data_IF_635231204271
#
_entry.id   IF_635231204271
#
_cell.length_a   1.000
_cell.length_b   1.000
_cell.length_c   1.000
_cell.angle_alpha   90.00
_cell.angle_beta   90.00
_cell.angle_gamma   90.00
#
_symmetry.space_group_name_H-M   'P 1'
#
loop_
_entity.id
_entity.type
_entity.pdbx_description
1 polymer ?
#
# COMPACT_ATOMS: atom_id res chain seq x y z
N UNK A 1 -4.39 2.46 -4.50
CA UNK A 1 -3.31 1.99 -4.64
C UNK A 1 -1.94 3.77 -4.69
N UNK A 2 -1.38 4.09 -3.29
CA UNK A 2 -0.01 4.64 -3.57
C UNK A 2 1.09 4.26 -3.87
N UNK A 3 1.48 3.55 -4.95
CA UNK A 3 2.76 2.58 -5.37
C UNK A 3 3.77 3.64 -4.61
N UNK A 4 4.95 3.51 -3.82
CA UNK A 4 6.07 3.94 -3.73
C UNK A 4 6.70 3.85 -5.22
N UNK A 5 6.63 4.45 -6.44
CA UNK A 5 7.40 4.43 -7.62
C UNK A 5 8.34 5.19 -7.95
N UNK A 6 9.49 4.95 -8.26
CA UNK A 6 10.62 5.26 -8.36
C UNK A 6 10.66 5.23 -10.15
N UNK A 7 11.12 6.06 -11.13
CA UNK A 7 11.32 6.14 -12.76
C UNK A 7 12.54 6.75 -12.97
N UNK A 8 13.57 5.79 -13.22
CA UNK A 8 14.62 6.56 -13.81
C UNK A 8 15.19 5.51 -15.20
N UNK A 9 15.97 6.54 -15.99
CA UNK A 9 16.29 6.28 -17.23
C UNK A 9 17.76 5.33 -16.88
N UNK A 10 18.06 4.46 -17.36
CA UNK A 10 19.40 3.42 -17.15
C UNK A 10 20.13 3.55 -18.57
N UNK A 11 21.39 3.72 -18.73
CA UNK A 11 22.01 3.70 -19.73
C UNK A 11 23.12 2.65 -19.31
N UNK A 12 23.56 1.38 -20.48
CA UNK A 12 24.39 1.19 -19.95
C UNK A 12 24.83 0.72 -22.17
N UNK A 13 26.03 -0.55 -21.98
CA UNK A 13 26.63 -0.32 -23.15
C UNK A 13 25.26 -1.47 -24.23
N UNK A 14 24.24 -2.22 -23.80
CA UNK A 14 23.32 -2.64 -24.56
C UNK A 14 22.10 -1.14 -25.03
N UNK A 15 22.27 0.06 -24.27
CA UNK A 15 21.65 0.97 -24.58
C UNK A 15 20.67 2.07 -23.76
N UNK A 16 20.10 2.68 -24.28
CA UNK A 16 19.58 3.57 -22.86
C UNK A 16 17.54 3.18 -22.81
N UNK A 17 17.16 3.17 -21.50
CA UNK A 17 15.96 2.19 -21.35
C UNK A 17 15.61 3.51 -19.86
N UNK A 18 14.07 3.45 -20.33
CA UNK A 18 13.16 3.93 -18.99
C UNK A 18 12.57 2.81 -17.99
N UNK A 19 12.98 2.88 -16.81
CA UNK A 19 12.94 1.31 -15.76
C UNK A 19 11.80 2.54 -14.28
N UNK A 20 10.91 1.80 -14.34
CA UNK A 20 10.19 2.22 -13.42
C UNK A 20 10.35 0.93 -12.37
N UNK A 21 10.78 1.43 -11.37
CA UNK A 21 10.53 0.60 -9.95
C UNK A 21 9.56 1.07 -8.97
N UNK A 22 8.47 0.05 -8.63
CA UNK A 22 7.81 -0.04 -7.64
C UNK A 22 7.84 -1.16 -6.50
N UNK A 23 7.67 -0.46 -5.51
CA UNK A 23 6.91 -1.37 -4.77
C UNK A 23 5.18 -1.30 -4.54
N UNK A 24 5.10 -2.95 -4.21
CA UNK A 24 3.56 -3.29 -4.34
C UNK A 24 3.55 -3.82 -2.71
N UNK A 25 1.96 -3.78 -2.77
CA UNK A 25 1.52 -4.67 -0.89
C UNK A 25 1.14 -5.42 -1.83
N UNK A 26 0.49 -6.71 -1.28
CA UNK A 26 -0.61 -7.95 -1.57
C UNK A 26 -0.76 -8.03 -0.54
N UNK A 27 -2.51 -8.58 0.19
CA UNK A 27 -2.11 -9.34 1.53
C UNK A 27 -1.71 -10.64 1.23
N UNK A 28 -1.39 -11.82 1.53
CA UNK A 28 -1.00 -13.31 1.53
C UNK A 28 -2.30 -13.99 0.92
N UNK A 29 -3.31 -13.46 1.60
CA UNK A 29 -4.55 -14.00 1.56
C UNK A 29 -5.04 -14.17 0.24
N UNK A 30 -4.87 -13.07 -1.14
CA UNK A 30 -5.72 -13.20 -1.84
C UNK A 30 -4.86 -14.12 -2.72
N UNK A 31 -5.57 -14.96 -3.77
CA UNK A 31 -5.21 -16.08 -4.65
C UNK A 31 -4.52 -15.02 -6.01
N UNK A 32 -3.40 -15.62 -5.39
CA UNK A 32 -2.61 -14.69 -6.99
C UNK A 32 -3.48 -14.87 -8.17
N UNK A 33 -3.33 -14.25 -9.16
CA UNK A 33 -4.18 -14.09 -10.35
C UNK A 33 -3.37 -15.17 -11.38
N UNK A 34 -4.62 -16.23 -11.99
CA UNK A 34 -4.15 -16.81 -12.92
C UNK A 34 -2.97 -16.08 -13.61
N UNK A 35 -1.66 -16.37 -13.93
CA UNK A 35 -0.36 -15.81 -15.18
C UNK A 35 -1.00 -16.59 -16.39
N UNK A 36 -0.18 -16.00 -17.45
CA UNK A 36 -0.53 -16.35 -18.73
C UNK A 36 0.30 -17.37 -18.81
N UNK A 37 0.27 -18.74 -19.83
CA UNK A 37 1.55 -19.31 -19.96
C UNK A 37 2.66 -19.29 -19.98
N UNK A 38 3.07 -17.72 -20.90
CA UNK A 38 4.17 -17.67 -21.32
C UNK A 38 5.40 -16.73 -19.99
N UNK A 39 4.48 -16.65 -18.97
CA UNK A 39 5.13 -15.47 -18.39
C UNK A 39 5.90 -16.22 -17.26
N UNK A 40 7.82 -16.21 -17.48
CA UNK A 40 8.86 -17.27 -16.87
C UNK A 40 8.31 -17.02 -15.37
N UNK A 41 8.93 -17.91 -14.57
CA UNK A 41 8.85 -18.37 -13.11
C UNK A 41 10.63 -18.52 -12.75
N UNK A 42 11.19 -17.93 -11.93
CA UNK A 42 12.53 -18.20 -11.26
C UNK A 42 12.85 -17.96 -10.41
N UNK A 43 13.83 -18.32 -9.09
CA UNK A 43 13.83 -17.83 -7.75
C UNK A 43 15.79 -17.24 -8.42
N UNK A 44 15.40 -16.30 -7.67
CA UNK A 44 16.67 -15.19 -7.84
C UNK A 44 17.07 -15.29 -6.25
N UNK A 45 17.88 -15.38 -6.02
CA UNK A 45 18.34 -14.78 -4.13
C UNK A 45 17.62 -15.79 -3.50
N UNK A 46 16.66 -17.18 -3.40
CA UNK A 46 15.77 -17.03 -2.65
C UNK A 46 14.11 -16.71 -2.93
N UNK A 47 14.15 -15.50 -3.49
CA UNK A 47 13.25 -14.53 -3.83
C UNK A 47 12.18 -15.42 -5.51
N UNK A 48 11.03 -15.43 -5.10
CA UNK A 48 10.24 -16.01 -6.43
C UNK A 48 9.91 -14.89 -7.39
N UNK A 49 10.39 -15.23 -8.75
CA UNK A 49 10.28 -14.23 -9.30
C UNK A 49 9.85 -14.38 -11.20
N UNK A 50 8.55 -13.43 -11.36
CA UNK A 50 7.47 -13.89 -12.63
C UNK A 50 8.61 -12.90 -13.39
N UNK A 51 8.86 -12.90 -14.60
CA UNK A 51 9.00 -12.61 -15.52
C UNK A 51 8.22 -12.60 -17.02
N UNK A 52 7.48 -11.14 -17.99
CA UNK A 52 6.96 -10.89 -19.00
C UNK A 52 7.61 -10.42 -19.42
N UNK A 53 8.64 -10.67 -21.07
CA UNK A 53 9.16 -9.37 -22.20
C UNK A 53 7.95 -9.51 -23.21
N UNK A 54 7.61 -8.38 -23.81
CA UNK A 54 7.02 -8.19 -25.29
C UNK A 54 7.54 -9.16 -26.04
N UNK A 55 8.64 -9.81 -26.32
CA UNK A 55 8.90 -10.68 -27.48
C UNK A 55 8.62 -11.93 -27.14
N UNK A 56 8.42 -12.39 -25.66
CA UNK A 56 8.00 -13.76 -25.29
C UNK A 56 6.53 -14.09 -25.48
N UNK A 57 5.64 -12.91 -25.73
CA UNK A 57 4.05 -13.13 -26.06
C UNK A 57 3.90 -13.14 -26.86
N UNK A 58 2.75 -13.97 -27.29
CA UNK A 58 1.62 -15.23 -28.03
C UNK A 58 1.44 -14.17 -29.02
N UNK A 59 1.45 -14.13 -30.43
CA UNK A 59 0.97 -13.56 -31.16
C UNK A 59 1.46 -11.89 -31.51
N UNK A 60 2.60 -11.80 -30.85
CA UNK A 60 3.43 -10.37 -31.45
C UNK A 60 3.52 -10.27 -32.45
N UNK A 61 3.02 -8.56 -32.92
CA UNK A 61 3.79 -8.26 -34.41
C UNK A 61 4.92 -8.25 -34.72
N UNK A 62 5.17 -8.50 -36.18
CA UNK A 62 6.74 -8.10 -36.60
C UNK A 62 7.36 -7.20 -35.89
N UNK A 63 8.28 -7.74 -35.92
CA UNK A 63 9.49 -6.66 -34.59
C UNK A 63 9.57 -5.33 -35.48
N UNK A 64 9.30 -4.87 -36.44
CA UNK A 64 9.50 -4.08 -37.64
C UNK A 64 8.38 -3.12 -37.54
N UNK A 65 7.41 -3.34 -36.89
CA UNK A 65 6.05 -2.90 -36.22
C UNK A 65 6.15 -2.21 -35.08
N UNK A 66 7.06 -2.80 -34.02
CA UNK A 66 6.73 -2.55 -32.61
C UNK A 66 7.97 -1.33 -32.65
N UNK A 67 7.31 -0.27 -32.43
CA UNK A 67 7.35 1.12 -31.56
C UNK A 67 8.51 1.37 -30.13
N UNK A 68 8.35 0.58 -29.61
CA UNK A 68 8.55 0.45 -28.03
C UNK A 68 7.96 -1.09 -27.44
N UNK A 69 9.50 -1.39 -26.88
CA UNK A 69 9.63 -2.77 -26.27
C UNK A 69 9.49 -2.84 -24.98
N UNK A 70 8.76 -3.76 -23.95
CA UNK A 70 8.82 -3.71 -22.33
C UNK A 70 9.09 -5.47 -21.94
N UNK A 71 9.80 -5.11 -20.99
CA UNK A 71 10.01 -6.33 -19.88
C UNK A 71 9.72 -5.81 -18.36
N UNK A 72 8.99 -7.11 -17.94
CA UNK A 72 8.66 -6.72 -16.29
C UNK A 72 8.61 -7.80 -15.72
N UNK A 73 9.55 -7.36 -14.20
CA UNK A 73 9.73 -8.31 -13.66
C UNK A 73 8.57 -8.49 -12.22
N UNK A 74 8.40 -9.30 -11.27
CA UNK A 74 7.91 -8.92 -10.53
C UNK A 74 8.52 -10.19 -9.03
N UNK A 75 9.16 -9.77 -8.16
CA UNK A 75 9.92 -10.33 -7.33
C UNK A 75 8.45 -10.15 -5.86
N UNK A 76 8.36 -11.50 -5.20
CA UNK A 76 7.76 -11.64 -4.46
C UNK A 76 7.83 -12.39 -2.82
N UNK A 77 7.29 -11.40 -2.31
CA UNK A 77 7.99 -11.42 -0.94
C UNK A 77 6.87 -12.46 0.19
N UNK A 78 7.51 -13.43 0.87
CA UNK A 78 6.55 -13.98 1.82
C UNK A 78 5.64 -12.96 2.98
N UNK A 79 5.77 -11.67 3.24
CA UNK A 79 5.50 -10.99 3.94
C UNK A 79 4.45 -10.27 2.99
N UNK A 80 3.85 -10.56 1.94
CA UNK A 80 3.02 -9.92 0.72
C UNK A 80 3.56 -8.71 -0.11
N UNK A 81 4.69 -8.17 0.42
CA UNK A 81 6.02 -7.32 -0.56
C UNK A 81 5.91 -7.67 -1.99
N UNK A 82 5.34 -7.21 -2.88
CA UNK A 82 6.04 -6.90 -3.96
C UNK A 82 6.63 -6.38 -4.75
N UNK A 83 8.35 -6.36 -5.39
CA UNK A 83 9.25 -5.40 -6.12
C UNK A 83 8.59 -5.58 -7.51
N UNK A 84 8.11 -4.49 -8.27
CA UNK A 84 7.99 -4.61 -9.74
C UNK A 84 8.58 -3.90 -10.46
N UNK A 85 9.52 -4.07 -11.50
CA UNK A 85 10.33 -3.86 -12.19
C UNK A 85 9.98 -3.25 -13.78
N UNK A 86 9.62 -3.13 -14.35
CA UNK A 86 8.97 -2.24 -15.51
C UNK A 86 10.17 -1.40 -16.21
N UNK A 87 10.81 -1.80 -17.20
CA UNK A 87 11.57 -1.55 -18.37
C UNK A 87 10.81 -1.52 -19.80
N UNK A 88 11.04 0.15 -20.09
CA UNK A 88 10.27 0.27 -22.31
C UNK A 88 11.55 0.65 -22.31
N UNK A 89 11.42 0.22 -23.64
CA UNK A 89 13.04 0.75 -24.14
C UNK A 89 12.85 0.29 -26.19
N UNK A 90 13.39 0.74 -26.86
CA UNK A 90 13.12 0.75 -28.62
C UNK A 90 13.56 -0.66 -28.85
N UNK A 91 13.16 -1.20 -29.95
CA UNK A 91 13.04 -2.58 -30.45
C UNK A 91 14.67 -2.99 -30.49
N UNK A 92 15.43 -2.15 -30.86
CA UNK A 92 16.67 -2.85 -30.87
C UNK A 92 17.75 -2.62 -29.71
N UNK A 93 16.62 -2.40 -28.56
CA UNK A 93 17.87 -2.59 -27.19
C UNK A 93 17.74 -3.48 -26.55
N UNK A 94 18.60 -4.17 -25.91
CA UNK A 94 18.20 -5.12 -24.75
C UNK A 94 17.88 -4.78 -23.25
N UNK A 95 16.55 -4.33 -23.50
CA UNK A 95 16.23 -3.48 -21.94
C UNK A 95 15.79 -4.42 -21.03
N UNK A 96 15.49 -6.12 -21.48
CA UNK A 96 15.36 -7.19 -20.75
C UNK A 96 16.53 -7.51 -20.17
N UNK A 97 17.77 -7.12 -20.26
CA UNK A 97 19.17 -7.66 -19.38
C UNK A 97 19.53 -6.10 -18.41
N UNK A 98 18.61 -5.17 -19.14
CA UNK A 98 19.01 -4.04 -18.12
C UNK A 98 17.92 -4.21 -16.46
N UNK A 99 16.70 -4.77 -17.04
CA UNK A 99 15.67 -4.70 -16.32
C UNK A 99 16.20 -6.16 -15.47
N UNK A 100 16.62 -7.11 -15.96
CA UNK A 100 16.99 -8.13 -14.84
C UNK A 100 18.06 -7.81 -14.06
N UNK A 101 19.07 -7.13 -14.36
CA UNK A 101 20.05 -6.65 -13.89
C UNK A 101 19.90 -5.42 -12.73
N UNK A 102 18.62 -4.62 -12.61
CA UNK A 102 17.91 -3.55 -12.02
C UNK A 102 16.78 -4.67 -10.50
N UNK A 103 15.91 -5.50 -11.00
CA UNK A 103 15.54 -6.53 -10.18
C UNK A 103 16.52 -7.42 -9.36
N UNK A 104 17.46 -8.09 -9.73
CA UNK A 104 18.43 -8.56 -9.25
C UNK A 104 19.02 -7.47 -8.13
N UNK A 105 19.43 -6.45 -8.14
CA UNK A 105 20.16 -5.38 -7.46
C UNK A 105 19.02 -5.03 -6.49
N UNK A 106 17.88 -4.65 -6.96
CA UNK A 106 16.66 -4.40 -5.87
C UNK A 106 16.31 -5.82 -4.62
N UNK A 107 16.14 -6.77 -5.33
CA UNK A 107 16.09 -8.03 -4.52
C UNK A 107 17.38 -8.09 -3.34
N UNK A 108 18.95 -8.06 -3.91
CA UNK A 108 19.57 -8.29 -2.68
C UNK A 108 19.68 -6.55 -1.91
N UNK A 109 19.19 -5.72 -1.95
CA UNK A 109 19.08 -4.52 -1.62
C UNK A 109 17.94 -4.80 -0.22
N UNK A 110 16.68 -5.49 -0.99
CA UNK A 110 16.02 -5.35 -0.04
C UNK A 110 15.84 -5.48 1.35
N UNK A 111 16.53 -6.45 2.08
CA UNK A 111 16.65 -7.11 3.20
C UNK A 111 17.59 -6.26 3.79
N UNK A 112 18.24 -4.77 3.25
CA UNK A 112 19.09 -4.30 3.89
C UNK A 112 18.08 -2.67 3.94
N UNK A 113 16.72 -2.82 3.89
CA UNK A 113 15.85 -1.76 4.51
C UNK A 113 15.60 -1.50 5.69
N UNK A 114 15.84 -0.58 5.94
CA UNK A 114 15.42 -0.42 7.90
C UNK A 114 14.32 -0.50 8.13
N UNK A 115 14.28 -1.24 9.15
CA UNK A 115 13.35 -2.05 9.84
C UNK A 115 12.36 -1.13 9.48
N UNK A 116 10.99 -1.72 9.79
CA UNK A 116 9.73 -1.38 10.04
C UNK A 116 10.15 -0.56 11.82
N UNK A 117 9.64 1.06 11.64
CA UNK A 117 9.97 1.32 13.04
C UNK A 117 11.45 2.22 13.04
N UNK A 118 12.12 1.99 12.30
CA UNK A 118 13.91 2.07 11.81
C UNK A 118 14.09 3.52 11.67
N UNK A 119 12.99 4.40 11.57
CA UNK A 119 12.92 5.71 11.03
C UNK A 119 13.32 6.50 12.89
N UNK A 120 14.06 7.48 12.02
CA UNK A 120 14.59 8.73 13.28
C UNK A 120 13.15 9.31 13.87
N UNK A 121 11.82 9.17 13.53
CA UNK A 121 10.94 9.70 13.89
C UNK A 121 10.33 8.71 15.13
N UNK A 122 9.58 9.85 16.01
CA UNK A 122 9.09 9.06 16.99
C UNK A 122 8.23 8.09 17.04
N UNK A 123 8.50 7.09 17.71
CA UNK A 123 7.49 5.60 17.56
C UNK A 123 6.40 6.20 18.92
N UNK A 124 5.24 5.92 17.74
CA UNK A 124 3.78 6.20 17.87
C UNK A 124 2.57 5.18 18.44
N UNK A 125 2.23 5.14 19.20
CA UNK A 125 1.00 3.95 19.19
C UNK A 125 0.34 3.37 17.83
N UNK A 126 0.76 4.18 16.99
CA UNK A 126 0.20 3.31 15.45
C UNK A 126 1.27 2.92 14.65
N UNK A 127 2.64 2.69 15.25
CA UNK A 127 3.41 1.96 14.57
C UNK A 127 3.67 0.83 14.33
N UNK A 128 3.64 0.07 13.53
CA UNK A 128 3.32 -1.05 13.11
C UNK A 128 2.18 -1.89 13.52
N UNK A 129 0.99 -1.11 13.92
CA UNK A 129 -0.71 -1.20 13.55
C UNK A 129 -0.66 -1.98 12.47
N UNK A 130 -1.77 -2.88 12.34
CA UNK A 130 -2.78 -3.52 11.90
C UNK A 130 -3.76 -2.41 11.50
N UNK A 131 -4.23 -1.32 10.34
CA UNK A 131 -5.26 -0.90 10.03
C UNK A 131 -6.69 -1.34 10.29
N UNK A 132 -6.80 -2.95 10.14
CA UNK A 132 -7.70 -3.67 10.05
C UNK A 132 -8.88 -3.79 11.48
N UNK A 133 -7.68 -3.88 11.81
CA UNK A 133 -7.92 -4.45 13.43
C UNK A 133 -8.52 -4.29 14.39
N UNK A 134 -9.24 -2.98 14.26
CA UNK A 134 -10.35 -1.83 15.30
C UNK A 134 -11.56 -2.64 14.77
N UNK A 135 -11.45 -2.87 13.33
CA UNK A 135 -12.87 -2.93 12.21
C UNK A 135 -13.09 -4.82 12.73
N UNK A 136 -12.23 -5.65 12.93
CA UNK A 136 -12.93 -7.24 13.08
C UNK A 136 -13.57 -7.41 14.99
N UNK A 137 -13.74 -6.20 15.58
CA UNK A 137 -14.78 -6.18 16.23
C UNK A 137 -16.00 -6.32 15.90
N UNK A 138 -16.61 -5.50 14.94
CA UNK A 138 -17.68 -5.06 14.51
C UNK A 138 -18.00 -6.59 13.19
N UNK A 139 -17.51 -7.21 13.44
CA UNK A 139 -17.60 -8.69 12.54
C UNK A 139 -18.58 -9.70 13.64
N UNK A 140 -18.90 -9.11 15.00
CA UNK A 140 -19.82 -9.72 16.10
C UNK A 140 -20.72 -9.13 16.10
N UNK A 141 -21.67 -8.84 14.78
CA UNK A 141 -23.31 -8.43 14.67
C UNK A 141 -23.45 -7.59 13.56
N UNK A 142 -22.19 -7.46 12.53
CA UNK A 142 -22.59 -6.85 11.37
C UNK A 142 -21.69 -7.59 10.39
N UNK A 143 -22.21 -7.73 9.12
CA UNK A 143 -21.95 -8.17 8.19
C UNK A 143 -20.27 -7.37 7.32
N UNK A 144 -19.04 -7.65 7.62
CA UNK A 144 -17.78 -7.33 6.97
C UNK A 144 -17.41 -7.67 6.03
N UNK A 145 -17.19 -7.35 4.85
CA UNK A 145 -16.75 -7.69 3.52
C UNK A 145 -15.46 -7.15 3.51
N UNK A 146 -14.04 -7.66 3.42
CA UNK A 146 -13.17 -6.73 3.14
C UNK A 146 -12.65 -6.71 1.77
N UNK A 147 -12.20 -5.92 0.96
CA UNK A 147 -12.26 -5.24 -0.19
C UNK A 147 -10.36 -5.65 -0.43
N UNK A 148 -9.82 -5.92 -1.36
CA UNK A 148 -9.02 -5.99 -1.86
C UNK A 148 -7.68 -5.08 -2.07
N UNK A 149 -8.47 -4.18 -1.20
CA UNK A 149 -7.72 -2.90 -1.36
C UNK A 149 -6.69 -2.15 -0.12
N UNK A 150 -6.42 -3.30 1.09
CA UNK A 150 -5.68 -2.48 1.86
C UNK A 150 -4.52 -2.80 1.82
N UNK A 151 -3.76 -1.56 2.85
CA UNK A 151 -2.16 -1.06 2.20
C UNK A 151 -1.71 -1.05 3.66
N UNK A 152 -0.29 -0.42 3.98
CA UNK A 152 -0.09 -0.88 5.37
C UNK A 152 -0.32 0.44 6.14
N UNK A 153 -1.39 1.11 5.65
CA UNK A 153 -2.13 2.38 6.51
C UNK A 153 -3.40 2.27 6.56
N UNK A 154 -3.91 1.89 5.33
CA UNK A 154 -5.31 1.99 5.47
C UNK A 154 -6.04 0.49 5.18
N UNK A 155 -7.37 0.37 5.86
CA UNK A 155 -8.25 -0.66 5.40
C UNK A 155 -9.63 -0.29 4.95
N UNK A 156 -9.70 -0.96 3.96
CA UNK A 156 -10.88 -0.91 2.94
C UNK A 156 -11.93 -1.77 2.92
N UNK A 157 -13.39 -1.78 3.59
CA UNK A 157 -14.24 -2.81 3.66
C UNK A 157 -16.02 -2.23 3.26
N UNK A 158 -16.57 -3.18 3.17
CA UNK A 158 -18.01 -3.15 2.85
C UNK A 158 -19.01 -3.39 4.73
N UNK A 159 -19.42 -2.66 5.55
CA UNK A 159 -20.09 -2.83 6.51
C UNK A 159 -21.61 -2.57 6.28
N UNK A 160 -22.08 -3.81 6.35
CA UNK A 160 -23.65 -4.14 5.96
C UNK A 160 -24.11 -3.48 4.56
N UNK A 161 -23.28 -4.19 3.85
CA UNK A 161 -23.15 -3.46 2.31
C UNK A 161 -22.68 -1.98 1.97
N UNK A 162 -22.49 -1.09 3.07
CA UNK A 162 -21.55 0.00 3.09
C UNK A 162 -20.42 0.60 3.12
N UNK A 163 -19.76 0.87 1.11
CA UNK A 163 -18.41 1.07 1.54
C UNK A 163 -17.92 2.11 2.51
N UNK A 164 -16.77 1.74 3.26
CA UNK A 164 -16.27 2.33 4.62
C UNK A 164 -14.64 2.67 4.36
N UNK A 165 -13.81 2.83 4.76
CA UNK A 165 -12.33 2.81 5.41
C UNK A 165 -12.09 3.56 6.38
N UNK A 166 -10.70 2.70 7.06
CA UNK A 166 -10.27 3.20 8.20
C UNK A 166 -8.41 3.46 7.75
N UNK A 167 -7.87 4.80 8.17
CA UNK A 167 -6.54 5.01 7.76
C UNK A 167 -6.24 5.86 9.29
N UNK A 168 -4.43 5.17 9.29
CA UNK A 168 -3.56 5.11 10.09
C UNK A 168 -3.41 6.84 9.37
N UNK A 169 -3.55 7.86 10.39
CA UNK A 169 -3.19 9.26 10.29
C UNK A 169 -2.15 10.11 11.34
N UNK A 170 -1.77 10.98 11.21
CA UNK A 170 -1.13 11.87 12.24
C UNK A 170 -1.32 13.25 11.78
N UNK A 171 -2.39 13.80 12.91
CA UNK A 171 -3.43 15.26 12.38
C UNK A 171 -2.24 16.08 13.31
N UNK A 172 -2.54 16.86 12.65
CA UNK A 172 -2.02 18.75 13.26
C UNK A 172 -2.74 18.69 14.95
N UNK A 173 -2.03 18.98 15.81
CA UNK A 173 -2.58 19.47 17.49
C UNK A 173 -3.43 20.04 17.26
N UNK A 174 -3.15 21.48 16.29
CA UNK A 174 -4.30 22.40 16.20
C UNK A 174 -5.76 22.34 15.25
N UNK A 175 -5.94 20.92 14.95
CA UNK A 175 -7.28 20.27 14.60
C UNK A 175 -8.39 20.78 15.41
N UNK A 176 -9.32 21.68 14.64
CA UNK A 176 -11.03 21.78 15.64
C UNK A 176 -11.45 20.60 16.15
N UNK A 177 -11.86 20.15 17.18
CA UNK A 177 -12.24 18.94 17.79
C UNK A 177 -13.10 19.22 18.96
N UNK A 178 -13.36 17.55 19.11
CA UNK A 178 -14.35 17.44 20.43
C UNK A 178 -13.56 16.76 20.96
N UNK A 179 -13.25 17.28 22.72
CA UNK A 179 -12.19 16.41 22.97
C UNK A 179 -12.93 15.74 24.27
N UNK A 180 -12.78 14.80 24.87
CA UNK A 180 -12.90 13.72 26.01
C UNK A 180 -14.72 13.20 25.61
N UNK A 181 -14.89 12.90 24.23
CA UNK A 181 -16.11 12.29 23.62
C UNK A 181 -16.26 11.51 24.37
N UNK A 182 -17.68 11.98 25.44
CA UNK A 182 -17.83 10.37 26.15
C UNK A 182 -18.19 9.20 25.35
N UNK A 183 -19.19 9.13 24.48
CA UNK A 183 -19.14 8.38 23.22
C UNK A 183 -18.19 7.55 22.39
N UNK A 184 -16.57 8.07 22.66
CA UNK A 184 -15.75 7.87 22.34
C UNK A 184 -15.07 7.25 23.53
N UNK A 185 -15.27 6.55 24.95
CA UNK A 185 -14.26 6.56 26.36
C UNK A 185 -13.58 7.50 26.61
N UNK A 186 -13.85 8.70 26.04
CA UNK A 186 -13.02 9.89 26.41
C UNK A 186 -11.86 10.15 25.19
N UNK A 187 -11.50 9.68 24.66
CA UNK A 187 -11.36 10.17 23.04
C UNK A 187 -11.19 11.09 22.77
N UNK A 188 -10.50 11.69 21.77
CA UNK A 188 -10.43 13.26 21.10
C UNK A 188 -11.19 12.72 19.65
N UNK A 189 -12.64 13.68 19.02
CA UNK A 189 -12.94 13.38 17.78
C UNK A 189 -12.16 14.94 17.24
N UNK A 190 -12.00 14.66 15.46
CA UNK A 190 -11.77 15.32 14.56
C UNK A 190 -12.37 15.49 13.65
N UNK A 191 -12.80 16.69 12.68
CA UNK A 191 -14.08 16.41 11.66
C UNK A 191 -15.37 16.37 12.29
N UNK A 192 -16.05 16.19 11.36
CA UNK A 192 -17.27 15.81 10.98
C UNK A 192 -18.20 15.06 10.48
N UNK A 193 -18.91 14.24 11.50
CA UNK A 193 -19.32 12.81 11.35
C UNK A 193 -20.95 13.22 10.44
N UNK A 194 -21.49 14.49 10.56
CA UNK A 194 -22.21 14.47 9.25
C UNK A 194 -21.79 14.36 7.93
N UNK A 195 -19.99 14.75 7.70
CA UNK A 195 -19.76 14.61 6.44
C UNK A 195 -19.28 13.50 5.95
N UNK A 196 -19.13 12.29 7.33
CA UNK A 196 -19.37 11.06 6.49
C UNK A 196 -17.80 10.92 6.70
N UNK A 197 -16.76 11.91 7.77
CA UNK A 197 -15.04 11.86 7.60
C UNK A 197 -14.88 12.50 9.32
N UNK A 198 -13.92 11.53 10.28
CA UNK A 198 -13.98 11.93 11.16
C UNK A 198 -12.16 11.11 11.59
N UNK A 199 -11.79 11.68 12.90
CA UNK A 199 -10.50 11.10 12.79
C UNK A 199 -10.73 10.70 14.67
N UNK A 200 -10.41 9.65 14.91
CA UNK A 200 -10.15 9.66 16.14
C UNK A 200 -8.71 9.59 16.85
N UNK A 201 -8.43 10.31 18.09
CA UNK A 201 -7.41 10.75 18.31
C UNK A 201 -6.67 9.05 19.33
N UNK A 202 -5.63 8.48 19.16
CA UNK A 202 -5.28 6.88 19.73
C UNK A 202 -4.24 6.90 20.75
N UNK A 203 -3.58 7.97 20.57
CA UNK A 203 -2.53 8.33 21.49
C UNK A 203 -1.85 9.83 21.69
N UNK A 204 -0.53 10.03 22.34
CA UNK A 204 -0.15 11.18 22.79
C UNK A 204 0.11 11.49 21.77
N UNK A 205 0.06 13.12 21.72
CA UNK A 205 0.74 14.08 20.73
C UNK A 205 2.29 13.85 20.96
N UNK A 206 2.92 14.09 19.67
CA UNK A 206 4.33 13.86 19.50
C UNK A 206 5.08 15.34 18.87
N UNK A 207 6.13 15.51 18.86
CA UNK A 207 6.53 16.29 17.83
C UNK A 207 7.72 16.13 16.59
N UNK A 208 7.56 16.75 15.67
CA UNK A 208 8.17 16.18 14.27
C UNK A 208 8.94 17.46 14.08
N UNK A 209 10.21 17.88 14.20
CA UNK A 209 10.79 19.24 14.23
C UNK A 209 10.26 20.31 14.67
N UNK A 210 8.98 21.52 14.32
CA UNK A 210 8.69 22.53 14.70
C UNK A 210 6.49 22.01 14.74
N UNK A 211 6.41 20.79 14.36
CA UNK A 211 4.76 20.19 14.28
C UNK A 211 4.58 19.74 15.13
N UNK A 212 3.45 19.80 15.95
CA UNK A 212 2.95 19.07 17.20
C UNK A 212 1.62 18.24 16.22
N UNK A 213 1.64 16.89 16.44
CA UNK A 213 1.29 16.07 15.60
C UNK A 213 0.46 15.08 17.19
N UNK A 214 -0.90 14.29 16.44
CA UNK A 214 -1.96 13.78 16.94
C UNK A 214 -1.90 11.98 16.13
N UNK A 215 -1.45 11.14 17.10
CA UNK A 215 -1.80 10.17 16.20
C UNK A 215 -3.24 9.71 16.52
N UNK A 216 -3.39 9.14 15.20
CA UNK A 216 -4.85 9.15 14.70
C UNK A 216 -5.54 8.38 14.09
N UNK A 217 -6.63 7.94 13.56
CA UNK A 217 -7.41 6.63 13.12
C UNK A 217 -8.47 7.52 12.29
N UNK A 218 -8.41 8.18 11.62
CA UNK A 218 -9.02 8.37 10.18
C UNK A 218 -10.56 7.31 9.48
N UNK A 219 -11.42 7.41 9.65
CA UNK A 219 -12.70 7.11 9.61
C UNK A 219 -13.71 7.67 8.32
N UNK A 220 -13.62 7.00 6.68
CA UNK A 220 -14.38 7.63 6.14
C UNK A 220 -15.76 6.56 5.86
N UNK A 221 -16.71 7.17 5.39
CA UNK A 221 -17.90 6.42 4.56
C UNK A 221 -18.46 7.39 3.69
N UNK A 222 -18.31 6.59 2.45
CA UNK A 222 -18.63 7.22 1.07
C UNK A 222 -20.34 7.47 1.46
N UNK A 223 -21.17 6.99 2.00
CA UNK A 223 -22.57 7.36 1.66
C UNK A 223 -22.56 8.61 3.08
N UNK A 224 -21.94 8.83 4.27
CA UNK A 224 -22.05 9.98 4.93
C UNK A 224 -23.17 9.89 6.11
N UNK A 225 -23.38 8.50 6.56
CA UNK A 225 -24.24 7.92 7.28
C UNK A 225 -23.77 8.35 8.75
N UNK A 226 -23.95 8.93 9.32
CA UNK A 226 -23.60 9.40 11.04
C UNK A 226 -23.34 8.31 12.12
N UNK A 227 -24.59 7.72 11.96
CA UNK A 227 -24.53 6.48 12.95
C UNK A 227 -23.53 5.51 12.13
N UNK A 228 -23.43 4.83 11.26
CA UNK A 228 -22.50 4.24 10.84
C UNK A 228 -20.88 4.83 11.31
N UNK A 229 -20.33 6.19 10.47
CA UNK A 229 -19.34 6.43 10.93
C UNK A 229 -19.06 6.81 12.20
N UNK A 230 -20.18 6.97 13.43
CA UNK A 230 -19.92 6.71 14.86
C UNK A 230 -19.67 5.44 15.29
N UNK A 231 -20.17 4.45 14.69
CA UNK A 231 -19.87 2.61 15.13
C UNK A 231 -18.57 2.46 14.63
N UNK A 232 -18.04 3.18 13.53
CA UNK A 232 -17.09 2.82 13.65
C UNK A 232 -15.90 3.02 13.95
N UNK A 233 -15.75 4.67 14.33
CA UNK A 233 -15.02 5.41 15.37
C UNK A 233 -15.14 4.99 16.90
N UNK A 234 -15.98 4.26 17.38
CA UNK A 234 -16.47 3.59 18.64
C UNK A 234 -15.52 2.44 18.88
N UNK A 235 -15.44 1.42 17.06
CA UNK A 235 -14.90 0.40 17.10
C UNK A 235 -13.49 0.96 17.38
N UNK A 236 -12.84 1.87 16.47
CA UNK A 236 -11.74 2.38 17.29
C UNK A 236 -11.16 2.72 18.11
N UNK A 237 -12.10 3.30 18.79
CA UNK A 237 -11.51 4.36 20.25
C UNK A 237 -11.71 2.95 21.04
N UNK A 238 -12.65 1.70 21.22
CA UNK A 238 -12.36 1.11 21.99
C UNK A 238 -11.18 -0.54 21.98
N UNK A 239 -10.59 -0.11 20.65
CA UNK A 239 -9.35 -0.93 20.59
C UNK A 239 -7.81 -0.60 20.83
N UNK A 240 -8.13 1.15 21.42
CA UNK A 240 -6.80 1.41 21.61
C UNK A 240 -7.34 2.29 22.86
#
# INVERSE_FOLDING_TARGET
MKFGSCTATVTDPAGTVDVNIALAWRSPQEPTPAEESWVKHRVIDGVEVTSASLWDQPNLPPRDQVVSASCQFIARYPDGAALMVLASFPPAADGCAIAEAVVTTAIAEYPKRPGWASSKFPTTTLTGTDPCAPVRSLETGHRVDWSSGTTVTSCYFTLDDHPMSVSLAHEPADHPSTRDNPDLGGHQLLGDPAAGQVAVVVGPQFTVGARALLPAVEVSDVDEDTARTMLVARAVADHY
#
